data_IF_306291567635
#
_entry.id   IF_306291567635
#
_cell.length_a   1.000
_cell.length_b   1.000
_cell.length_c   1.000
_cell.angle_alpha   90.00
_cell.angle_beta   90.00
_cell.angle_gamma   90.00
#
_symmetry.space_group_name_H-M   'P 1'
#
loop_
_entity.id
_entity.type
_entity.pdbx_description
1 polymer ?
#
# COMPACT_ATOMS: atom_id res chain seq x y z
N UNK A 1 6.68 -2.60 20.28
CA UNK A 1 5.26 -1.20 21.30
C UNK A 1 5.24 -0.24 19.82
N UNK A 2 4.00 -0.46 20.50
CA UNK A 2 2.55 0.43 20.24
C UNK A 2 3.40 1.81 19.46
N UNK A 3 3.08 2.11 18.54
CA UNK A 3 3.57 3.55 18.33
C UNK A 3 2.60 4.83 18.47
N UNK A 4 2.78 6.12 19.07
CA UNK A 4 1.02 6.92 19.88
C UNK A 4 1.14 7.61 18.34
N UNK A 5 0.19 8.10 18.04
CA UNK A 5 -0.46 8.93 17.14
C UNK A 5 -1.45 9.61 17.82
N UNK A 6 -0.69 11.36 17.72
CA UNK A 6 -1.38 12.50 18.18
C UNK A 6 -2.46 12.93 17.03
N UNK A 7 -3.99 13.09 17.75
CA UNK A 7 -5.02 13.34 16.23
C UNK A 7 -5.39 15.19 17.11
N UNK A 8 -6.02 16.17 16.47
CA UNK A 8 -6.61 16.72 16.32
C UNK A 8 -7.85 16.91 16.06
N UNK A 9 -9.37 16.81 16.65
CA UNK A 9 -10.38 16.92 16.11
C UNK A 9 -11.14 18.20 17.40
N UNK A 10 -12.31 19.20 16.05
CA UNK A 10 -12.69 20.00 16.84
C UNK A 10 -11.54 20.67 17.77
N UNK A 11 -10.57 20.95 17.89
CA UNK A 11 -9.52 21.73 18.67
C UNK A 11 -9.28 21.20 20.23
N UNK A 12 -9.67 19.60 19.75
CA UNK A 12 -9.18 18.65 20.99
C UNK A 12 -8.31 17.98 20.78
N UNK A 13 -6.81 18.17 21.17
CA UNK A 13 -5.83 17.10 21.02
C UNK A 13 -5.96 15.43 21.79
N UNK A 14 -6.15 14.31 20.98
CA UNK A 14 -6.32 13.11 21.22
C UNK A 14 -5.32 12.18 20.84
N UNK A 15 -4.23 11.48 21.81
CA UNK A 15 -3.49 10.53 21.87
C UNK A 15 -3.94 9.14 22.09
N UNK A 16 -3.49 8.23 20.75
CA UNK A 16 -3.96 6.77 20.80
C UNK A 16 -2.81 5.98 19.82
N UNK A 17 -2.75 4.86 21.03
CA UNK A 17 -1.61 3.65 20.75
C UNK A 17 -2.12 2.98 19.10
N UNK A 18 -1.72 3.16 18.35
CA UNK A 18 -1.85 2.06 16.88
C UNK A 18 -1.14 0.64 16.54
N UNK A 19 -2.13 -0.31 17.26
CA UNK A 19 -2.32 -1.63 17.16
C UNK A 19 -2.21 -2.49 15.94
N UNK A 20 -1.41 -2.62 15.13
CA UNK A 20 -1.40 -3.44 13.68
C UNK A 20 -2.13 -4.47 14.00
N UNK A 21 -3.65 -4.52 13.37
CA UNK A 21 -4.05 -6.14 13.37
C UNK A 21 -3.53 -6.55 11.49
N UNK A 22 -3.33 -7.90 11.87
CA UNK A 22 -2.46 -8.99 10.54
C UNK A 22 -3.24 -10.30 10.86
N UNK A 23 -3.45 -10.82 9.76
CA UNK A 23 -4.02 -11.96 9.88
C UNK A 23 -2.71 -13.01 10.53
N UNK A 24 -1.82 -12.90 10.50
CA UNK A 24 -1.03 -14.31 11.16
C UNK A 24 -1.25 -13.31 13.13
N UNK A 25 -1.68 -13.12 13.15
CA UNK A 25 -2.10 -12.53 14.71
C UNK A 25 -3.67 -12.97 15.15
N UNK A 26 -4.24 -12.93 14.19
CA UNK A 26 -5.46 -13.59 14.25
C UNK A 26 -5.40 -14.64 14.46
N UNK A 27 -5.40 -15.24 13.28
CA UNK A 27 -5.57 -16.92 12.46
C UNK A 27 -4.11 -17.84 12.73
N UNK A 28 -2.85 -16.74 12.94
CA UNK A 28 -1.52 -18.16 12.97
C UNK A 28 -1.32 -17.89 11.36
N UNK A 29 -0.39 -18.39 11.69
CA UNK A 29 0.54 -18.27 10.13
C UNK A 29 1.82 -20.06 10.76
N UNK A 30 1.45 -20.30 9.07
CA UNK A 30 2.47 -21.90 8.94
C UNK A 30 3.59 -21.42 8.00
N UNK A 31 4.68 -21.59 8.54
CA UNK A 31 6.14 -21.47 7.64
C UNK A 31 6.44 -23.10 7.08
N UNK A 32 7.09 -22.86 5.95
CA UNK A 32 7.42 -24.42 5.30
C UNK A 32 8.77 -24.31 5.27
N UNK A 33 9.84 -24.91 6.32
CA UNK A 33 11.21 -25.24 6.22
C UNK A 33 11.78 -26.23 5.80
N UNK A 34 12.73 -26.44 4.93
CA UNK A 34 13.27 -27.35 4.22
C UNK A 34 14.91 -27.59 5.07
N UNK A 35 14.95 -28.76 5.73
CA UNK A 35 16.17 -29.68 6.06
C UNK A 35 17.11 -30.22 5.46
N UNK A 36 18.30 -30.25 5.62
CA UNK A 36 19.44 -31.35 5.15
C UNK A 36 19.01 -32.39 5.77
N UNK A 37 20.26 -32.95 5.60
CA UNK A 37 20.66 -34.90 5.76
C UNK A 37 20.75 -34.45 7.64
N UNK A 38 21.95 -33.53 8.02
CA UNK A 38 22.60 -33.06 9.01
C UNK A 38 21.59 -32.70 9.61
N UNK A 39 20.35 -31.86 9.59
CA UNK A 39 19.08 -31.32 10.31
C UNK A 39 19.33 -30.00 9.95
N UNK A 40 20.71 -29.28 9.15
CA UNK A 40 20.76 -28.04 8.89
C UNK A 40 19.58 -27.18 7.77
N UNK A 41 19.07 -25.59 8.43
CA UNK A 41 18.13 -25.28 7.67
C UNK A 41 18.59 -25.11 5.93
N UNK A 42 17.74 -25.14 4.81
CA UNK A 42 18.24 -25.32 3.68
C UNK A 42 17.18 -23.57 3.38
N UNK A 43 18.29 -23.29 2.22
CA UNK A 43 17.94 -21.65 1.92
C UNK A 43 17.65 -22.14 0.06
N UNK A 44 16.84 -20.93 -0.17
CA UNK A 44 16.50 -21.29 -1.78
C UNK A 44 17.61 -20.90 -2.76
N UNK A 45 18.39 -21.40 -3.34
CA UNK A 45 19.25 -20.53 -4.05
C UNK A 45 18.68 -20.88 -5.85
N UNK A 46 18.78 -19.66 -6.37
CA UNK A 46 18.83 -19.37 -8.21
C UNK A 46 20.10 -19.90 -9.03
N UNK A 47 20.03 -20.71 -9.83
CA UNK A 47 21.45 -20.34 -10.67
C UNK A 47 21.00 -20.16 -11.86
N UNK A 48 22.33 -19.36 -12.12
CA UNK A 48 22.39 -18.68 -13.49
C UNK A 48 22.21 -19.48 -15.04
N UNK A 49 21.54 -18.78 -15.45
CA UNK A 49 21.06 -19.20 -17.04
C UNK A 49 22.59 -20.23 -17.63
N UNK A 50 23.48 -20.46 -17.66
CA UNK A 50 24.61 -21.09 -17.91
C UNK A 50 24.89 -22.39 -17.03
N UNK A 51 24.52 -22.27 -15.39
CA UNK A 51 24.46 -23.82 -14.69
C UNK A 51 25.41 -23.45 -13.95
N UNK A 52 26.35 -22.56 -14.27
CA UNK A 52 27.80 -22.48 -13.44
C UNK A 52 28.11 -22.20 -12.20
N UNK A 53 27.23 -21.03 -12.01
CA UNK A 53 26.58 -20.14 -10.54
C UNK A 53 25.62 -20.41 -10.01
N UNK A 54 25.68 -20.83 -8.61
CA UNK A 54 24.60 -20.76 -7.77
C UNK A 54 24.42 -19.54 -6.98
N UNK A 55 23.66 -18.44 -7.13
CA UNK A 55 23.25 -17.67 -6.03
C UNK A 55 22.47 -17.81 -4.86
N UNK A 56 23.01 -17.02 -3.95
CA UNK A 56 22.08 -17.42 -2.62
C UNK A 56 21.34 -16.14 -2.18
N UNK A 57 20.75 -15.99 -1.11
CA UNK A 57 19.87 -14.39 -0.53
C UNK A 57 20.61 -13.60 -0.67
N UNK A 58 22.02 -13.40 -1.05
CA UNK A 58 22.63 -12.33 -0.40
C UNK A 58 23.56 -11.85 -2.08
N UNK A 59 23.41 -13.04 -2.92
CA UNK A 59 23.73 -12.41 -4.45
C UNK A 59 23.06 -11.71 -5.68
N UNK A 60 22.28 -11.12 -4.75
CA UNK A 60 21.23 -10.11 -5.68
C UNK A 60 21.04 -9.15 -4.93
N UNK A 61 21.50 -7.66 -5.17
CA UNK A 61 21.16 -6.45 -4.49
C UNK A 61 19.65 -5.27 -5.59
N UNK A 62 19.11 -4.68 -5.18
CA UNK A 62 18.36 -3.95 -5.99
C UNK A 62 18.94 -2.25 -6.06
N UNK A 63 19.14 -1.81 -6.63
CA UNK A 63 19.49 -0.51 -7.15
C UNK A 63 18.30 0.45 -7.84
N UNK A 64 19.49 1.48 -7.95
CA UNK A 64 18.92 2.76 -8.96
C UNK A 64 20.20 2.85 -9.99
N UNK A 65 20.09 3.04 -11.32
CA UNK A 65 21.07 3.05 -12.17
C UNK A 65 20.91 4.31 -12.90
N UNK A 66 21.56 5.58 -13.24
CA UNK A 66 21.53 6.69 -13.94
C UNK A 66 21.65 6.40 -15.41
N UNK A 67 21.62 7.22 -16.22
CA UNK A 67 21.53 7.35 -17.67
C UNK A 67 22.45 6.37 -18.27
N UNK A 68 23.78 7.08 -17.73
CA UNK A 68 24.61 6.76 -18.26
C UNK A 68 25.58 5.06 -17.89
N UNK A 69 24.38 4.56 -16.77
CA UNK A 69 24.75 2.69 -16.30
C UNK A 69 25.51 3.22 -15.22
N UNK A 70 25.68 4.23 -14.59
CA UNK A 70 26.14 4.34 -12.77
C UNK A 70 25.47 3.98 -11.98
N UNK A 71 25.85 3.55 -10.57
CA UNK A 71 25.23 3.36 -9.24
C UNK A 71 24.63 4.25 -8.46
N UNK A 72 23.23 4.78 -8.72
CA UNK A 72 22.60 5.81 -7.61
C UNK A 72 22.66 5.19 -6.13
N UNK A 73 22.52 6.07 -5.19
CA UNK A 73 22.43 5.82 -3.86
C UNK A 73 20.62 6.46 -3.66
N UNK A 74 20.06 5.54 -3.04
CA UNK A 74 18.91 6.39 -2.61
C UNK A 74 18.46 7.15 -1.90
N UNK A 75 19.38 8.06 -1.36
CA UNK A 75 19.83 9.26 -0.54
C UNK A 75 20.36 10.31 -1.42
N UNK A 76 20.55 9.97 -2.86
CA UNK A 76 20.68 10.97 -3.65
C UNK A 76 19.56 11.58 -4.60
N UNK A 77 18.58 10.53 -4.46
CA UNK A 77 17.04 10.71 -5.26
C UNK A 77 17.11 12.04 -4.90
N UNK A 78 16.33 13.26 -5.81
CA UNK A 78 15.78 13.69 -5.49
C UNK A 78 14.15 13.54 -6.48
N UNK A 79 13.13 14.27 -5.65
CA UNK A 79 11.89 13.80 -6.47
C UNK A 79 11.44 15.74 -7.18
N UNK A 80 11.14 15.32 -8.03
CA UNK A 80 10.75 16.99 -8.79
C UNK A 80 9.07 16.66 -9.28
N UNK A 81 8.29 17.33 -9.56
CA UNK A 81 6.80 17.25 -10.28
C UNK A 81 7.02 17.61 -11.42
N UNK A 82 6.18 16.92 -12.36
CA UNK A 82 5.38 17.16 -14.00
C UNK A 82 5.60 18.79 -14.15
N UNK A 83 5.65 20.15 -13.46
CA UNK A 83 6.35 21.38 -13.70
C UNK A 83 7.78 21.56 -13.21
N UNK A 84 8.26 20.38 -13.12
CA UNK A 84 10.00 20.63 -13.09
C UNK A 84 10.03 21.49 -11.22
N UNK A 85 9.33 21.08 -10.73
CA UNK A 85 10.02 22.01 -8.94
C UNK A 85 10.02 20.75 -8.34
N UNK A 86 11.21 21.21 -7.54
CA UNK A 86 11.75 20.08 -6.00
C UNK A 86 10.24 19.80 -5.30
N UNK A 87 10.26 19.08 -5.00
CA UNK A 87 9.26 18.02 -3.90
C UNK A 87 9.67 17.79 -2.96
N UNK A 88 9.27 18.21 -1.76
CA UNK A 88 10.17 17.94 -0.61
C UNK A 88 8.89 16.32 0.05
N UNK A 89 9.28 15.82 0.86
CA UNK A 89 8.66 14.71 2.05
C UNK A 89 7.76 15.74 3.26
N UNK A 90 6.73 15.00 2.93
CA UNK A 90 5.83 15.10 4.00
C UNK A 90 6.33 14.25 4.75
N UNK A 91 6.42 14.82 6.40
CA UNK A 91 7.13 14.08 7.30
C UNK A 91 6.02 12.61 7.97
N UNK A 92 6.61 12.09 8.86
CA UNK A 92 6.43 10.90 9.43
C UNK A 92 4.51 11.65 10.81
N UNK A 93 3.52 11.02 10.25
CA UNK A 93 2.27 11.91 11.60
C UNK A 93 2.89 11.47 12.48
N UNK A 94 3.97 10.78 12.93
CA UNK A 94 4.13 10.43 14.53
C UNK A 94 5.19 12.15 14.99
N UNK A 95 5.71 12.93 14.02
CA UNK A 95 6.11 13.91 14.72
C UNK A 95 5.60 15.20 15.20
N UNK A 96 4.14 14.91 14.75
CA UNK A 96 3.26 16.05 15.10
C UNK A 96 2.12 15.52 15.61
N UNK A 97 0.67 16.69 15.58
CA UNK A 97 -0.23 16.52 15.34
C UNK A 97 -1.08 16.32 13.99
N UNK A 98 -1.70 15.06 13.90
CA UNK A 98 -2.72 14.84 12.65
C UNK A 98 -3.94 16.19 12.92
N UNK A 99 -3.49 16.71 12.21
CA UNK A 99 -5.48 17.63 11.80
C UNK A 99 -6.24 16.45 11.61
N UNK A 100 -7.71 16.53 11.94
CA UNK A 100 -8.81 15.65 11.13
C UNK A 100 -9.79 16.50 11.81
N UNK A 101 -10.15 17.14 9.93
CA UNK A 101 -11.12 18.22 9.97
C UNK A 101 -11.99 18.05 8.81
N UNK A 102 -11.92 16.61 8.04
CA UNK A 102 -12.30 16.08 6.66
C UNK A 102 -13.22 15.12 7.45
N UNK A 103 -14.52 14.85 6.44
CA UNK A 103 -15.37 13.76 6.69
C UNK A 103 -15.54 13.73 5.45
N UNK A 104 -15.80 11.85 4.71
CA UNK A 104 -16.44 11.57 3.30
C UNK A 104 -16.98 10.87 3.48
N UNK A 105 -18.48 10.73 2.38
CA UNK A 105 -19.19 9.39 2.26
C UNK A 105 -18.40 8.23 2.40
N UNK A 106 -19.51 7.19 2.52
CA UNK A 106 -19.08 5.76 2.29
C UNK A 106 -18.49 5.17 1.00
N UNK A 107 -19.05 6.04 -0.11
CA UNK A 107 -19.39 5.59 -1.34
C UNK A 107 -17.17 6.31 -1.91
N UNK A 108 -16.99 7.47 -1.31
CA UNK A 108 -15.61 8.01 -1.48
C UNK A 108 -14.42 7.24 -0.96
N UNK A 109 -14.80 6.79 0.53
CA UNK A 109 -14.54 5.80 1.30
C UNK A 109 -13.77 4.61 -0.06
N UNK A 110 -15.32 3.54 -0.40
CA UNK A 110 -14.97 2.36 -1.24
C UNK A 110 -13.91 2.71 -2.60
N UNK A 111 -13.64 3.93 -2.62
CA UNK A 111 -13.14 4.22 -3.74
C UNK A 111 -11.24 3.96 -3.49
N UNK A 112 -10.95 3.34 -1.79
CA UNK A 112 -9.35 3.58 -1.23
C UNK A 112 -9.39 1.71 -1.11
N UNK A 113 -8.30 1.53 -1.96
CA UNK A 113 -7.42 0.02 -1.59
C UNK A 113 -7.05 0.24 0.07
N UNK A 114 -7.54 -0.45 0.70
CA UNK A 114 -7.08 -0.80 2.22
C UNK A 114 -5.73 -2.01 1.99
N UNK A 115 -4.68 -1.33 2.82
CA UNK A 115 -3.85 -1.87 2.99
C UNK A 115 -3.07 -2.65 4.33
N UNK A 116 -3.48 -1.59 5.24
CA UNK A 116 -2.70 -1.57 6.67
C UNK A 116 -4.43 -1.07 7.53
N UNK A 117 -4.79 -2.06 8.51
CA UNK A 117 -5.72 -1.66 9.28
C UNK A 117 -4.65 -2.21 10.97
N UNK A 118 -5.26 -0.78 11.62
CA UNK A 118 -5.09 -0.45 12.95
C UNK A 118 -5.76 -0.31 13.90
N UNK A 119 -5.75 -1.15 14.88
CA UNK A 119 -6.98 -0.75 15.96
C UNK A 119 -6.35 0.14 16.93
N UNK A 120 -7.18 1.22 17.38
CA UNK A 120 -6.72 2.47 18.11
C UNK A 120 -7.25 2.54 19.58
N UNK A 121 -6.18 2.02 20.57
CA UNK A 121 -6.08 1.85 21.88
C UNK A 121 -5.64 3.09 22.69
N UNK A 122 -6.21 3.35 24.46
CA UNK A 122 -5.60 3.99 24.92
C UNK A 122 -6.39 5.27 25.80
N UNK A 123 -6.15 5.88 26.52
CA UNK A 123 -7.06 6.42 27.59
C UNK A 123 -7.80 7.81 26.76
N UNK A 124 -7.38 7.96 25.50
CA UNK A 124 -8.36 8.87 24.64
C UNK A 124 -9.19 8.23 23.47
N UNK A 125 -8.59 6.62 23.31
CA UNK A 125 -9.42 6.20 22.12
C UNK A 125 -11.02 6.23 22.42
N UNK A 126 -11.36 6.00 23.46
CA UNK A 126 -13.07 6.68 23.93
C UNK A 126 -13.57 7.44 23.60
N UNK A 127 -12.54 8.69 23.89
CA UNK A 127 -13.25 9.69 23.79
C UNK A 127 -13.24 10.23 21.65
N UNK A 128 -12.14 9.55 21.22
CA UNK A 128 -12.16 9.54 20.27
C UNK A 128 -13.07 8.68 19.27
N UNK A 129 -13.48 7.42 19.75
CA UNK A 129 -14.76 6.54 19.28
C UNK A 129 -15.75 7.60 19.69
N UNK A 130 -16.42 8.07 20.65
CA UNK A 130 -17.64 8.70 20.91
C UNK A 130 -17.61 9.84 19.58
N UNK A 131 -16.99 10.77 19.50
CA UNK A 131 -16.37 11.48 17.94
C UNK A 131 -16.63 11.18 16.73
N UNK A 132 -16.19 9.81 16.77
CA UNK A 132 -16.52 8.73 15.26
C UNK A 132 -17.95 8.52 15.31
N UNK A 133 -18.38 8.14 16.35
CA UNK A 133 -20.16 7.60 16.51
C UNK A 133 -20.86 8.73 16.40
N UNK A 134 -20.67 10.06 16.68
CA UNK A 134 -21.31 11.36 16.53
C UNK A 134 -21.34 12.11 15.11
N UNK A 135 -20.39 11.59 14.13
CA UNK A 135 -19.90 12.26 12.98
C UNK A 135 -21.09 11.57 11.76
N UNK A 136 -21.32 12.81 10.97
CA UNK A 136 -21.76 12.67 9.48
C UNK A 136 -21.49 12.41 8.40
N UNK A 137 -20.48 10.85 8.69
CA UNK A 137 -19.76 10.28 7.75
C UNK A 137 -18.18 10.38 8.48
N UNK A 138 -17.05 9.75 7.46
CA UNK A 138 -16.36 8.69 7.76
C UNK A 138 -14.89 9.70 7.87
N UNK A 139 -14.60 9.87 9.15
CA UNK A 139 -13.00 10.76 9.10
C UNK A 139 -11.82 10.25 8.39
N UNK A 140 -11.43 11.14 7.14
CA UNK A 140 -10.42 10.92 6.97
C UNK A 140 -9.05 12.14 6.92
N UNK A 141 -7.73 11.45 7.20
CA UNK A 141 -6.84 12.37 7.22
C UNK A 141 -5.77 11.61 6.34
N UNK A 142 -4.56 12.39 6.76
CA UNK A 142 -3.43 12.41 5.79
C UNK A 142 -2.49 11.49 6.77
N UNK A 143 -1.92 10.33 6.24
CA UNK A 143 -0.99 9.66 7.05
C UNK A 143 0.23 9.14 6.52
N UNK A 144 1.42 9.29 7.10
CA UNK A 144 2.55 8.80 7.32
C UNK A 144 3.65 7.86 8.11
N UNK A 145 3.75 6.76 7.80
CA UNK A 145 4.57 6.20 8.48
C UNK A 145 6.27 6.42 9.09
N UNK A 146 6.60 6.53 7.85
CA UNK A 146 7.76 7.07 7.35
C UNK A 146 7.75 8.38 6.62
N UNK A 147 8.45 9.62 6.55
CA UNK A 147 8.64 10.63 5.79
C UNK A 147 8.42 10.22 4.02
N UNK A 148 7.43 11.04 3.32
CA UNK A 148 7.14 10.29 2.07
C UNK A 148 6.79 11.36 1.48
N UNK A 149 7.02 11.65 -0.20
CA UNK A 149 6.40 12.50 -0.94
C UNK A 149 4.98 12.15 -1.15
N UNK A 150 4.69 10.81 -0.94
CA UNK A 150 3.14 10.63 -1.22
C UNK A 150 2.63 10.32 0.03
N UNK A 151 1.95 10.77 0.96
CA UNK A 151 1.42 10.48 1.76
C UNK A 151 0.24 9.12 2.03
N UNK A 152 -0.32 7.99 3.01
CA UNK A 152 -1.35 7.44 2.40
C UNK A 152 -2.52 8.30 3.25
N UNK A 153 -3.83 7.61 2.94
CA UNK A 153 -4.74 8.48 3.07
C UNK A 153 -5.53 7.19 4.61
N UNK A 154 -5.80 7.94 5.48
CA UNK A 154 -6.09 6.89 7.01
C UNK A 154 -7.49 7.20 6.73
N UNK A 155 -8.49 6.11 7.57
CA UNK A 155 -10.12 6.85 8.09
C UNK A 155 -9.94 6.23 9.31
N UNK A 156 -11.04 6.69 10.15
CA UNK A 156 -11.47 6.40 11.43
C UNK A 156 -12.19 5.63 11.34
N UNK A 157 -12.70 4.29 11.76
CA UNK A 157 -14.11 3.64 11.63
C UNK A 157 -14.57 3.35 13.18
N UNK A 158 -15.53 3.08 13.52
CA UNK A 158 -15.69 2.18 14.63
C UNK A 158 -16.56 0.74 14.15
N UNK A 159 -16.24 0.19 15.16
CA UNK A 159 -16.69 -1.82 14.91
C UNK A 159 -16.92 -2.07 16.27
N UNK A 160 -18.37 -2.29 16.49
CA UNK A 160 -18.39 -3.08 18.26
C UNK A 160 -17.23 -2.49 19.30
N UNK A 161 -17.74 -1.40 19.30
CA UNK A 161 -17.47 -0.22 20.47
C UNK A 161 -15.72 -0.40 20.81
N UNK A 162 -15.15 -0.69 19.65
CA UNK A 162 -13.71 -0.69 19.08
C UNK A 162 -13.56 0.56 18.09
N UNK A 163 -12.52 1.37 18.42
CA UNK A 163 -11.91 2.06 16.91
C UNK A 163 -10.93 1.34 15.96
N UNK A 164 -11.15 1.85 14.50
CA UNK A 164 -10.20 1.59 13.54
C UNK A 164 -9.23 2.53 13.32
N UNK A 165 -8.19 2.88 12.69
CA UNK A 165 -7.48 2.95 11.62
C UNK A 165 -7.04 2.19 10.35
N UNK A 166 -7.86 2.93 9.38
CA UNK A 166 -7.37 2.01 8.34
C UNK A 166 -7.08 2.87 6.83
N UNK A 167 -5.81 1.99 6.38
CA UNK A 167 -4.70 2.99 5.47
C UNK A 167 -4.70 2.61 4.69
N UNK A 168 -4.95 3.18 3.36
CA UNK A 168 -4.79 2.94 1.74
C UNK A 168 -4.56 3.93 0.88
N UNK A 169 -4.32 3.49 -0.54
CA UNK A 169 -4.26 4.70 -1.32
C UNK A 169 -5.65 4.84 -1.96
N UNK A 170 -6.13 5.28 -2.64
CA UNK A 170 -6.74 5.94 -3.43
C UNK A 170 -6.87 5.19 -4.84
N UNK A 171 -7.88 4.22 -5.40
CA UNK A 171 -8.43 3.51 -6.51
C UNK A 171 -8.32 4.45 -7.46
N UNK A 172 -7.50 4.26 -8.54
CA UNK A 172 -8.12 5.17 -9.63
C UNK A 172 -9.00 4.41 -11.07
N UNK A 173 -9.82 3.65 -10.29
CA UNK A 173 -10.29 2.46 -11.49
C UNK A 173 -11.35 3.45 -11.99
N UNK A 174 -11.70 3.66 -13.25
CA UNK A 174 -12.70 3.78 -14.19
C UNK A 174 -14.12 2.63 -14.18
N UNK A 175 -14.81 2.80 -13.10
CA UNK A 175 -16.10 1.99 -13.58
C UNK A 175 -16.16 1.94 -15.16
N UNK A 176 -16.06 0.94 -16.06
CA UNK A 176 -16.71 0.52 -16.79
C UNK A 176 -18.23 0.13 -17.28
N UNK A 177 -19.04 0.68 -17.91
CA UNK A 177 -20.22 0.43 -18.00
C UNK A 177 -20.19 -0.71 -19.22
N UNK A 178 -21.36 -1.34 -19.11
CA UNK A 178 -21.93 -2.31 -20.72
C UNK A 178 -21.33 -1.72 -21.81
N UNK A 179 -21.59 -0.11 -22.14
CA UNK A 179 -22.44 0.78 -23.17
C UNK A 179 -20.97 1.51 -23.42
N UNK A 180 -19.93 1.05 -22.30
CA UNK A 180 -18.55 2.22 -22.55
C UNK A 180 -17.93 0.88 -22.92
N UNK A 181 -17.77 0.13 -23.69
CA UNK A 181 -17.25 -1.27 -24.20
C UNK A 181 -15.68 0.35 -24.93
N UNK A 182 -14.54 -0.59 -24.18
CA UNK A 182 -13.03 -0.18 -24.45
C UNK A 182 -13.48 -0.13 -26.07
N UNK A 183 -13.22 1.57 -27.03
CA UNK A 183 -12.54 0.90 -28.05
C UNK A 183 -11.46 0.25 -28.72
N UNK A 184 -11.84 -1.24 -28.68
CA UNK A 184 -10.14 -1.72 -28.91
C UNK A 184 -9.52 -1.48 -30.31
N UNK A 185 -10.31 -0.84 -30.96
CA UNK A 185 -9.80 -0.25 -32.35
C UNK A 185 -9.14 0.82 -32.06
N UNK A 186 -7.95 0.91 -31.12
CA UNK A 186 -6.43 1.34 -31.84
C UNK A 186 -6.16 0.49 -33.20
N UNK A 187 -6.28 1.25 -34.18
CA UNK A 187 -5.94 1.00 -35.81
C UNK A 187 -4.73 0.18 -35.32
N UNK A 188 -5.06 -1.35 -35.53
CA UNK A 188 -4.49 -2.36 -36.72
C UNK A 188 -4.38 -2.41 -37.77
N UNK A 189 -3.15 -1.70 -38.22
CA UNK A 189 -2.97 -1.55 -39.52
C UNK A 189 -2.99 -2.68 -40.73
N UNK A 190 -4.22 -2.55 -41.35
CA UNK A 190 -4.45 -3.82 -42.22
C UNK A 190 -3.24 -5.37 -42.56
N UNK A 191 -3.03 -5.74 -41.92
CA UNK A 191 -2.13 -6.97 -42.13
C UNK A 191 -3.27 -8.25 -43.05
N UNK A 192 -3.00 -7.89 -43.97
CA UNK A 192 -3.31 -8.63 -45.23
C UNK A 192 -3.79 -9.94 -45.42
N UNK A 193 -4.84 -10.43 -45.35
CA UNK A 193 -5.79 -11.42 -45.29
C UNK A 193 -4.90 -12.65 -45.88
N UNK A 194 -4.13 -13.71 -45.20
CA UNK A 194 -3.86 -15.10 -45.54
C UNK A 194 -4.56 -15.55 -44.94
N UNK A 195 -5.53 -16.67 -45.30
CA UNK A 195 -6.85 -17.86 -45.24
C UNK A 195 -6.30 -18.62 -44.57
N UNK A 196 -5.40 -19.29 -43.81
CA UNK A 196 -5.01 -20.39 -43.46
C UNK A 196 -5.64 -21.29 -42.49
N UNK A 197 -7.01 -21.65 -43.22
CA UNK A 197 -8.04 -22.36 -42.62
C UNK A 197 -7.74 -23.32 -41.00
N UNK A 198 -7.84 -22.63 -40.18
CA UNK A 198 -7.87 -22.94 -38.64
C UNK A 198 -8.56 -24.20 -38.47
N UNK A 199 -7.94 -25.09 -38.94
CA UNK A 199 -8.82 -26.83 -38.43
C UNK A 199 -9.16 -27.16 -36.66
N UNK A 200 -9.97 -26.61 -36.13
CA UNK A 200 -10.56 -26.73 -34.88
C UNK A 200 -10.94 -28.05 -34.46
N UNK A 201 -10.25 -29.35 -35.06
CA UNK A 201 -10.45 -30.79 -34.50
C UNK A 201 -9.86 -31.37 -33.72
N UNK A 202 -10.84 -31.11 -32.67
CA UNK A 202 -10.78 -31.84 -31.50
C UNK A 202 -10.15 -33.01 -31.23
N UNK A 203 -8.48 -33.43 -31.22
CA UNK A 203 -8.22 -34.94 -30.44
C UNK A 203 -7.64 -34.58 -28.77
#
# INVERSE_FOLDING_TARGET
MARVLAFQIDNTELSCELNKVERKKLYGWVDKKAYDRDGNPCYLGSLSKDGLYIFGKQSFDAGFVSDDGDWVEKTELQAYSVDNKEIQKVEASFKGIVDVSETVSIDEFLMYNIRSLYELSGDNSTVLLEKVKAADGIYKLSFNYVASYFPDTAFLIENDDSLYMLIGKQSNFNFVARDDAADLNETDEESEEEDDFMDFGMI
#
